data_IF_946737958034
#
_entry.id   IF_946737958034
#
_cell.length_a   1.000
_cell.length_b   1.000
_cell.length_c   1.000
_cell.angle_alpha   90.00
_cell.angle_beta   90.00
_cell.angle_gamma   90.00
#
_symmetry.space_group_name_H-M   'P 1'
#
loop_
_entity.id
_entity.type
_entity.pdbx_description
1 polymer ?
#
# COMPACT_ATOMS: atom_id res chain seq x y z
N UNK A 1 -3.98 -1.72 -40.06
CA UNK A 1 -4.22 -0.76 -39.08
C UNK A 1 -2.75 -0.52 -38.14
N UNK A 2 -2.35 1.01 -38.21
CA UNK A 2 -1.19 1.07 -37.25
C UNK A 2 -1.54 1.18 -35.63
N UNK A 3 -1.24 0.12 -34.36
CA UNK A 3 -1.34 0.60 -33.29
C UNK A 3 -1.00 1.90 -32.54
N UNK A 4 -1.62 3.20 -32.66
CA UNK A 4 -0.77 4.55 -31.78
C UNK A 4 -1.05 4.50 -30.50
N UNK A 5 -0.22 4.82 -29.54
CA UNK A 5 0.30 5.17 -28.16
C UNK A 5 -1.08 5.78 -27.56
N UNK A 6 -2.08 6.34 -27.71
CA UNK A 6 -3.33 7.01 -27.43
C UNK A 6 -4.53 5.63 -27.77
N UNK A 7 -4.44 4.51 -28.29
CA UNK A 7 -4.99 3.49 -28.44
C UNK A 7 -4.38 2.29 -27.70
N UNK A 8 -3.47 2.02 -27.16
CA UNK A 8 -2.98 1.24 -26.44
C UNK A 8 -2.91 1.62 -24.75
N UNK A 9 -3.72 3.38 -24.85
CA UNK A 9 -3.56 3.97 -23.26
C UNK A 9 -4.78 3.30 -22.50
N UNK A 10 -5.81 3.32 -23.36
CA UNK A 10 -7.04 2.33 -22.73
C UNK A 10 -6.55 1.10 -22.31
N UNK A 11 -5.69 0.51 -22.70
CA UNK A 11 -5.60 -0.79 -21.85
C UNK A 11 -4.77 -0.48 -20.33
N UNK A 12 -3.81 0.56 -20.55
CA UNK A 12 -3.38 1.04 -19.23
C UNK A 12 -4.28 1.67 -18.42
N UNK A 13 -5.50 2.35 -18.66
CA UNK A 13 -6.46 2.44 -18.18
C UNK A 13 -6.92 1.43 -17.23
N UNK A 14 -7.31 0.50 -18.48
CA UNK A 14 -8.53 -0.59 -17.66
C UNK A 14 -7.48 -1.47 -16.63
N UNK A 15 -6.07 -1.47 -17.05
CA UNK A 15 -4.90 -1.87 -16.27
C UNK A 15 -5.15 -1.58 -14.83
N UNK A 16 -4.59 0.10 -14.83
CA UNK A 16 -4.73 0.41 -13.74
C UNK A 16 -5.47 0.53 -12.73
N UNK A 17 -7.08 0.96 -13.09
CA UNK A 17 -7.90 0.47 -12.52
C UNK A 17 -8.23 -0.51 -11.79
N UNK A 18 -8.21 -1.55 -12.40
CA UNK A 18 -8.26 -2.90 -11.94
C UNK A 18 -7.12 -3.23 -11.02
N UNK A 19 -5.63 -3.32 -11.12
CA UNK A 19 -4.22 -3.57 -10.10
C UNK A 19 -3.72 -2.07 -9.43
N UNK A 20 -3.75 -1.07 -9.97
CA UNK A 20 -2.81 -0.17 -10.00
C UNK A 20 -2.19 0.28 -8.48
N UNK A 21 -3.55 0.62 -7.65
CA UNK A 21 -2.93 1.16 -6.54
C UNK A 21 -3.02 -0.14 -5.44
N UNK A 22 -3.57 -1.49 -5.83
CA UNK A 22 -3.18 -2.41 -4.98
C UNK A 22 -1.80 -2.87 -5.23
N UNK A 23 -1.15 -3.13 -6.30
CA UNK A 23 -0.05 -3.66 -5.83
C UNK A 23 1.11 -2.76 -5.61
N UNK A 24 0.80 -1.21 -5.40
CA UNK A 24 2.07 -0.39 -4.90
C UNK A 24 1.27 -0.42 -2.87
N UNK A 25 0.01 -0.60 -2.78
CA UNK A 25 0.09 -0.75 -1.57
C UNK A 25 0.43 -1.83 -0.62
N UNK A 26 0.67 -3.28 -1.62
CA UNK A 26 1.43 -4.75 -0.95
C UNK A 26 2.84 -4.48 -1.27
N UNK A 27 2.97 -3.83 -1.55
CA UNK A 27 4.87 -3.29 -1.35
C UNK A 27 5.14 -2.34 -0.60
N UNK A 28 4.37 -1.49 -0.49
CA UNK A 28 4.51 -0.71 1.09
C UNK A 28 4.25 -1.51 2.15
N UNK A 29 3.38 -2.63 2.24
CA UNK A 29 2.90 -3.35 3.31
C UNK A 29 3.93 -4.07 3.53
N UNK A 30 4.48 -5.00 2.12
CA UNK A 30 5.89 -6.00 2.72
C UNK A 30 6.63 -5.49 2.81
N UNK A 31 6.85 -4.39 2.79
CA UNK A 31 8.30 -3.60 3.42
C UNK A 31 8.14 -3.15 4.87
N UNK A 32 6.85 -2.98 4.99
CA UNK A 32 6.58 -2.81 6.80
C UNK A 32 7.18 -3.99 7.27
N UNK A 33 6.55 -5.43 6.90
CA UNK A 33 6.44 -6.26 7.55
C UNK A 33 8.38 -6.69 7.36
N UNK A 34 8.78 -6.32 6.52
CA UNK A 34 10.46 -7.18 6.54
C UNK A 34 11.08 -6.15 7.76
N UNK A 35 10.20 -4.95 8.36
CA UNK A 35 11.11 -4.09 9.31
C UNK A 35 10.86 -4.81 10.35
N UNK A 36 9.70 -6.04 10.49
CA UNK A 36 9.51 -6.59 12.44
C UNK A 36 10.08 -7.41 12.23
N UNK A 37 10.45 -7.72 13.76
CA UNK A 37 10.84 -9.43 14.26
C UNK A 37 9.84 -10.22 13.87
N UNK A 38 10.36 -11.49 14.15
CA UNK A 38 9.44 -12.56 14.16
C UNK A 38 8.47 -12.89 15.05
N UNK A 39 8.82 -11.91 16.48
CA UNK A 39 7.98 -11.83 16.99
C UNK A 39 6.85 -11.09 16.99
N UNK A 40 7.03 -10.24 16.40
CA UNK A 40 5.77 -8.92 15.92
C UNK A 40 5.58 -9.86 15.33
N UNK A 41 5.85 -10.30 13.75
CA UNK A 41 5.13 -10.69 12.42
C UNK A 41 4.20 -12.34 13.60
N UNK A 42 4.28 -13.17 14.07
CA UNK A 42 3.84 -13.99 15.07
C UNK A 42 2.82 -13.33 15.69
N UNK A 43 2.87 -12.19 16.31
CA UNK A 43 2.19 -11.76 17.19
C UNK A 43 0.40 -10.77 16.14
N UNK A 44 1.01 -10.18 15.02
CA UNK A 44 0.43 -10.31 13.81
C UNK A 44 -0.64 -11.03 13.36
N UNK A 45 0.48 -12.18 13.02
CA UNK A 45 -0.61 -13.15 12.15
C UNK A 45 -1.34 -14.11 13.03
N UNK A 46 -1.35 -14.07 14.02
CA UNK A 46 -2.31 -14.44 15.75
C UNK A 46 -3.43 -13.50 15.32
N UNK A 47 -3.19 -12.16 15.78
CA UNK A 47 -4.56 -11.53 16.20
C UNK A 47 -4.88 -10.28 14.53
N UNK A 48 -4.19 -10.56 13.75
CA UNK A 48 -4.47 -9.76 12.74
C UNK A 48 -5.68 -10.79 11.87
N UNK A 49 -4.60 -11.65 11.02
CA UNK A 49 -5.07 -12.44 10.23
C UNK A 49 -6.30 -13.33 10.28
N UNK A 50 -6.44 -14.00 11.88
CA UNK A 50 -7.60 -14.24 12.55
C UNK A 50 -9.14 -13.01 12.19
N UNK A 51 -8.88 -12.06 11.69
CA UNK A 51 -9.61 -11.29 11.68
C UNK A 51 -9.64 -10.78 10.41
N UNK A 52 -8.71 -10.75 9.35
CA UNK A 52 -8.50 -10.59 8.03
C UNK A 52 -8.75 -11.54 7.04
N UNK A 53 -9.82 -11.11 6.12
CA UNK A 53 -10.46 -11.48 4.87
C UNK A 53 -8.78 -12.03 3.98
N UNK A 54 -8.43 -12.90 4.15
CA UNK A 54 -7.32 -13.76 3.29
C UNK A 54 -7.26 -14.20 2.09
N UNK A 55 -9.02 -14.61 1.14
CA UNK A 55 -9.30 -14.15 0.24
C UNK A 55 -8.96 -12.94 -0.38
N UNK A 56 -9.60 -12.19 0.47
CA UNK A 56 -9.51 -10.73 -0.36
C UNK A 56 -8.03 -10.16 -0.42
N UNK A 57 -7.36 -10.66 0.42
CA UNK A 57 -6.35 -10.13 0.40
C UNK A 57 -5.55 -10.66 -0.93
N UNK A 58 -5.31 -12.04 -0.86
CA UNK A 58 -4.94 -12.71 -1.97
C UNK A 58 -5.53 -12.47 -3.50
N UNK A 59 -6.51 -11.78 -3.45
CA UNK A 59 -7.47 -11.32 -4.51
C UNK A 59 -6.56 -9.44 -4.65
N UNK A 60 -5.55 -9.27 -4.16
CA UNK A 60 -4.81 -8.05 -4.10
C UNK A 60 -5.74 -6.88 -3.81
N UNK A 61 -7.20 -7.37 -3.04
CA UNK A 61 -8.00 -6.43 -2.32
C UNK A 61 -6.78 -5.65 -0.87
N UNK A 62 -7.20 -4.25 -0.52
CA UNK A 62 -6.49 -4.47 0.80
C UNK A 62 -7.25 -4.49 1.95
N UNK A 63 -6.90 -4.67 3.13
CA UNK A 63 -7.51 -5.19 4.31
C UNK A 63 -8.05 -3.54 4.44
N UNK A 64 -9.36 -3.74 4.91
CA UNK A 64 -9.63 -2.59 5.45
C UNK A 64 -8.86 -2.27 6.84
N UNK A 65 -8.51 -1.78 6.47
CA UNK A 65 -7.85 -0.40 7.91
C UNK A 65 -8.51 0.01 8.43
N UNK A 66 -9.79 0.36 8.07
CA UNK A 66 -10.61 1.27 9.42
C UNK A 66 -10.88 0.58 10.60
N UNK A 67 -10.85 -0.83 10.41
CA UNK A 67 -10.65 -1.37 11.64
C UNK A 67 -9.17 -1.36 12.73
N UNK A 68 -8.12 -0.56 11.93
CA UNK A 68 -6.62 -0.76 12.98
C UNK A 68 -6.92 0.56 13.87
N UNK A 69 -7.92 1.44 14.11
CA UNK A 69 -8.18 2.08 15.20
C UNK A 69 -8.57 0.62 16.50
N UNK A 70 -9.25 -0.18 16.43
CA UNK A 70 -9.53 -0.98 17.43
C UNK A 70 -8.23 -1.77 17.61
N UNK A 71 -7.76 -2.56 16.92
CA UNK A 71 -6.29 -3.12 16.24
C UNK A 71 -5.37 -2.44 16.93
N UNK A 72 -4.87 -1.23 16.22
CA UNK A 72 -4.06 0.05 16.86
C UNK A 72 -3.95 0.10 18.29
N UNK A 73 -4.80 -0.14 19.20
CA UNK A 73 -4.93 -0.01 20.65
C UNK A 73 -4.76 -1.13 21.59
N UNK A 74 -4.82 -2.51 20.84
CA UNK A 74 -4.55 -3.88 21.01
C UNK A 74 -3.07 -4.12 20.69
N UNK A 75 -2.63 -3.32 19.37
CA UNK A 75 -1.12 -2.95 19.35
C UNK A 75 -0.34 -2.38 20.59
N UNK A 76 -1.00 -0.86 20.51
CA UNK A 76 -0.40 -0.22 21.68
C UNK A 76 -0.42 -1.25 23.46
N UNK A 77 -1.09 -1.66 23.49
CA UNK A 77 -1.07 -2.30 24.85
C UNK A 77 -0.12 -3.37 24.85
N UNK A 78 0.28 -4.27 23.66
CA UNK A 78 1.21 -5.86 23.55
C UNK A 78 2.28 -5.59 22.42
N UNK A 79 2.57 -4.43 21.81
CA UNK A 79 3.72 -4.33 20.83
C UNK A 79 4.21 -2.92 21.25
N UNK A 80 5.70 -2.69 20.64
CA UNK A 80 6.66 -1.56 20.57
C UNK A 80 5.46 -0.57 19.81
N UNK A 81 5.77 0.80 20.51
CA UNK A 81 4.85 1.68 19.75
C UNK A 81 5.54 2.38 18.16
N UNK A 82 6.82 1.59 17.96
CA UNK A 82 7.44 1.83 16.27
C UNK A 82 6.19 1.02 15.64
N UNK A 83 5.99 -0.38 15.61
CA UNK A 83 5.00 -0.88 15.33
C UNK A 83 3.87 -0.69 14.74
N UNK A 84 2.97 0.11 15.71
CA UNK A 84 1.68 0.86 15.77
C UNK A 84 2.03 2.07 14.97
N UNK A 85 3.24 3.18 14.86
CA UNK A 85 3.35 4.21 13.96
C UNK A 85 3.96 4.01 12.50
N UNK A 86 4.48 2.80 12.42
CA UNK A 86 4.85 2.17 11.08
C UNK A 86 3.36 1.81 10.16
N UNK A 87 2.37 0.94 11.15
CA UNK A 87 0.86 0.66 10.46
C UNK A 87 0.10 1.95 10.20
N UNK A 88 0.35 2.85 11.08
CA UNK A 88 -0.18 4.17 11.11
C UNK A 88 -0.02 4.72 9.69
N UNK A 89 1.39 4.74 9.34
CA UNK A 89 1.94 5.96 8.11
C UNK A 89 1.98 5.14 7.19
N UNK A 90 2.13 3.91 7.28
CA UNK A 90 1.54 2.94 5.79
C UNK A 90 0.26 3.00 5.25
N UNK A 91 -0.88 2.75 6.09
CA UNK A 91 -2.24 3.30 6.14
C UNK A 91 -2.69 4.45 5.35
N UNK A 92 -1.55 5.32 5.86
CA UNK A 92 -2.00 7.17 5.81
C UNK A 92 -1.51 7.30 4.00
N UNK A 93 -0.49 6.70 3.75
CA UNK A 93 0.44 6.11 2.27
C UNK A 93 -0.71 5.48 1.18
N UNK A 94 -1.38 4.27 1.97
CA UNK A 94 -1.92 3.54 1.17
C UNK A 94 -3.51 4.64 0.71
N UNK A 95 -3.61 5.41 1.59
CA UNK A 95 -5.17 6.35 1.55
C UNK A 95 -4.14 7.36 -0.03
N UNK A 96 -3.22 7.63 0.42
CA UNK A 96 -2.30 8.60 -0.58
C UNK A 96 -2.52 7.94 -2.37
N UNK A 97 -2.00 6.35 -2.15
CA UNK A 97 -1.85 5.79 -3.66
C UNK A 97 -3.28 5.77 -3.95
N UNK A 98 -4.29 5.21 -3.27
CA UNK A 98 -5.26 5.40 -3.93
C UNK A 98 -5.87 6.48 -4.72
N UNK A 99 -6.17 7.73 -3.88
CA UNK A 99 -6.14 9.24 -4.67
C UNK A 99 -5.33 9.39 -5.70
N UNK A 100 -4.18 9.23 -5.71
CA UNK A 100 -3.39 9.41 -6.48
C UNK A 100 -3.73 8.21 -8.17
N UNK A 101 -3.68 6.91 -7.91
CA UNK A 101 -4.45 6.06 -9.06
C UNK A 101 -5.81 6.40 -9.04
N UNK A 102 -6.70 7.03 -8.55
CA UNK A 102 -7.87 7.51 -8.81
C UNK A 102 -7.62 8.77 -9.84
N UNK A 103 -6.55 9.56 -9.85
CA UNK A 103 -6.03 10.51 -10.90
C UNK A 103 -4.98 10.05 -11.77
N UNK A 104 -5.02 8.60 -12.22
CA UNK A 104 -4.20 8.47 -13.23
C UNK A 104 -4.35 9.05 -14.81
N UNK A 105 -3.42 9.54 -15.65
CA UNK A 105 -3.76 10.25 -16.50
C UNK A 105 -4.72 10.01 -17.55
N UNK A 106 -5.70 10.14 -18.21
CA UNK A 106 -6.88 9.71 -19.21
C UNK A 106 -5.70 9.91 -20.64
N UNK A 107 -4.43 10.48 -20.68
CA UNK A 107 -3.41 10.45 -21.66
C UNK A 107 -2.48 10.28 -21.82
N UNK A 108 -1.46 10.33 -22.79
CA UNK A 108 0.10 9.84 -22.20
C UNK A 108 0.79 11.28 -21.91
N UNK A 109 0.36 12.51 -22.06
CA UNK A 109 0.90 13.34 -21.85
C UNK A 109 0.97 14.02 -20.44
N UNK A 110 -0.08 13.66 -19.72
CA UNK A 110 0.02 13.23 -18.23
C UNK A 110 0.82 12.90 -17.44
N UNK A 111 1.36 11.47 -17.77
CA UNK A 111 2.30 10.45 -17.54
C UNK A 111 3.14 10.36 -16.86
N UNK A 112 4.53 11.41 -17.41
CA UNK A 112 5.75 11.83 -16.61
C UNK A 112 5.52 12.31 -15.52
N UNK A 113 4.70 13.14 -15.25
CA UNK A 113 4.48 13.92 -14.03
C UNK A 113 3.56 13.09 -13.14
N UNK A 114 2.81 12.31 -13.10
CA UNK A 114 2.01 11.45 -12.41
C UNK A 114 3.21 10.41 -11.83
N UNK A 115 3.94 10.03 -12.73
CA UNK A 115 4.71 8.74 -12.47
C UNK A 115 6.18 9.38 -11.60
N UNK A 116 6.84 10.44 -11.90
CA UNK A 116 7.48 11.42 -11.04
C UNK A 116 7.11 11.47 -9.43
N UNK A 117 5.98 11.88 -9.69
CA UNK A 117 5.00 12.10 -8.36
C UNK A 117 4.73 10.79 -7.16
N UNK A 118 4.85 9.76 -8.17
CA UNK A 118 4.12 8.51 -7.90
C UNK A 118 5.84 7.92 -6.92
N UNK A 119 6.73 7.70 -7.78
CA UNK A 119 8.40 7.41 -7.55
C UNK A 119 8.68 8.01 -6.53
N UNK A 120 8.49 9.68 -6.10
CA UNK A 120 9.18 10.67 -5.21
C UNK A 120 8.02 9.94 -4.09
N UNK A 121 6.96 9.66 -3.68
CA UNK A 121 6.02 9.43 -2.92
C UNK A 121 6.57 8.06 -2.08
N UNK A 122 6.92 7.51 -3.15
CA UNK A 122 6.80 5.46 -3.00
C UNK A 122 8.87 5.22 -2.40
N UNK A 123 9.52 6.39 -2.59
CA UNK A 123 10.90 6.15 -2.41
C UNK A 123 10.90 6.97 -0.71
N UNK A 124 10.33 8.08 -0.23
CA UNK A 124 10.00 8.59 0.56
C UNK A 124 9.65 7.86 1.71
N UNK A 125 8.47 7.12 1.16
CA UNK A 125 7.35 6.00 1.75
C UNK A 125 8.80 4.72 2.55
N UNK A 126 9.18 4.25 1.67
CA UNK A 126 10.48 2.96 1.67
C UNK A 126 11.58 4.01 2.76
N UNK A 127 11.92 5.04 2.23
CA UNK A 127 13.37 6.04 3.77
C UNK A 127 12.44 5.97 4.93
N UNK A 128 11.06 6.28 5.03
CA UNK A 128 10.46 6.42 6.44
C UNK A 128 10.17 4.68 7.20
N UNK A 129 9.48 3.69 6.08
CA UNK A 129 9.24 2.74 6.72
C UNK A 129 10.36 1.74 7.00
N UNK A 130 12.04 1.79 6.47
CA UNK A 130 13.24 1.41 7.03
C UNK A 130 13.76 2.21 8.16
N UNK A 131 13.05 3.22 8.62
CA UNK A 131 13.70 4.00 10.03
C UNK A 131 12.90 3.57 10.97
N UNK A 132 11.72 2.93 10.95
CA UNK A 132 10.77 1.96 11.98
C UNK A 132 11.62 1.08 12.34
N UNK A 133 12.77 0.39 11.65
CA UNK A 133 13.18 -0.63 12.29
C UNK A 133 14.58 -0.49 13.31
N UNK A 134 14.81 0.66 13.38
CA UNK A 134 15.66 0.79 14.40
C UNK A 134 15.51 1.32 16.09
#
# INVERSE_FOLDING_TARGET
>A
KYVSEASLWQYNLDFIEEYGYKTAGLELFRRLVQTMTNDQISYGMKHFLGNLDVEAISKGEHPDFSGLGKIGMIIRGAMNKTVANGLKYTSGQNQWLVEHYNNYPKDPSGFDKWNKALHKTLDESFVKIASFAS
#
